data_IF_798695259763
#
_entry.id   IF_798695259763
#
_cell.length_a   1.000
_cell.length_b   1.000
_cell.length_c   1.000
_cell.angle_alpha   90.00
_cell.angle_beta   90.00
_cell.angle_gamma   90.00
#
_symmetry.space_group_name_H-M   'P 1'
#
loop_
_entity.id
_entity.type
_entity.pdbx_description
1 polymer ?
#
# COMPACT_ATOMS: atom_id res chain seq x y z
N UNK A 1 14.22 19.40 26.19
CA UNK A 1 13.63 19.14 24.42
C UNK A 1 13.12 20.15 24.45
N UNK A 2 12.65 21.01 23.20
CA UNK A 2 12.10 21.83 23.11
C UNK A 2 10.73 21.35 22.36
N UNK A 3 9.46 21.73 22.99
CA UNK A 3 8.44 21.04 22.27
C UNK A 3 7.89 20.73 21.08
N UNK A 4 8.74 21.75 20.56
CA UNK A 4 8.58 21.34 18.71
C UNK A 4 9.78 20.12 18.49
N UNK A 5 10.61 19.89 18.56
CA UNK A 5 11.17 18.62 18.89
C UNK A 5 10.65 17.28 19.00
N UNK A 6 10.24 17.69 20.00
CA UNK A 6 9.40 16.37 20.16
C UNK A 6 7.99 15.85 19.24
N UNK A 7 7.40 17.02 19.19
CA UNK A 7 6.36 16.97 17.82
C UNK A 7 7.10 16.33 16.89
N UNK A 8 8.01 16.95 16.43
CA UNK A 8 8.99 16.44 15.40
C UNK A 8 8.95 15.41 14.94
N UNK A 9 9.62 15.02 16.01
CA UNK A 9 10.78 12.73 16.61
C UNK A 9 9.04 12.37 16.95
N UNK A 10 8.11 12.61 17.25
CA UNK A 10 6.39 11.96 17.47
C UNK A 10 6.50 11.55 16.32
N UNK A 11 5.84 12.59 15.06
CA UNK A 11 5.35 12.53 13.73
C UNK A 11 6.57 11.47 12.96
N UNK A 12 8.12 11.32 13.35
CA UNK A 12 8.64 10.75 12.85
C UNK A 12 8.65 9.27 12.98
N UNK A 13 8.06 8.88 14.37
CA UNK A 13 8.12 7.93 14.66
C UNK A 13 6.77 6.97 14.45
N UNK A 14 6.11 7.99 13.86
CA UNK A 14 4.63 7.27 13.06
C UNK A 14 4.82 7.14 12.01
N UNK A 15 5.41 7.91 11.10
CA UNK A 15 5.44 7.44 9.85
C UNK A 15 6.75 6.29 9.89
N UNK A 16 7.36 6.15 10.63
CA UNK A 16 8.29 4.84 10.17
C UNK A 16 7.40 3.65 10.72
N UNK A 17 6.87 3.49 11.71
CA UNK A 17 5.70 2.60 12.18
C UNK A 17 4.90 2.52 10.52
N UNK A 18 4.37 3.65 9.77
CA UNK A 18 3.29 2.97 8.91
C UNK A 18 4.46 2.94 8.04
N UNK A 19 5.18 3.36 7.16
CA UNK A 19 6.33 2.79 6.45
C UNK A 19 6.33 1.20 6.93
N UNK A 20 7.14 0.73 8.14
CA UNK A 20 7.07 -0.64 8.45
C UNK A 20 5.95 -1.25 7.90
N UNK A 21 4.65 -0.84 8.41
CA UNK A 21 3.49 -1.90 8.30
C UNK A 21 3.29 -1.81 6.54
N UNK A 22 3.18 -0.74 6.18
CA UNK A 22 2.88 -1.00 4.34
C UNK A 22 3.90 -1.86 3.97
N UNK A 23 5.22 -1.97 4.04
CA UNK A 23 6.70 -2.83 3.96
C UNK A 23 6.12 -4.09 4.49
N UNK A 24 5.76 -4.54 5.42
CA UNK A 24 5.78 -5.96 6.25
C UNK A 24 4.54 -6.38 5.30
N UNK A 25 3.05 -5.49 5.04
CA UNK A 25 2.35 -6.17 4.22
C UNK A 25 2.94 -6.20 2.83
N UNK A 26 3.71 -5.29 2.04
CA UNK A 26 4.60 -6.12 1.09
C UNK A 26 4.85 -7.36 0.66
N UNK A 27 5.66 -8.12 2.27
CA UNK A 27 6.94 -8.40 2.17
C UNK A 27 6.06 -10.03 2.79
N UNK A 28 4.55 -9.95 3.61
CA UNK A 28 4.27 -10.87 4.00
C UNK A 28 3.26 -11.86 3.03
N UNK A 29 3.03 -10.47 1.60
CA UNK A 29 1.87 -10.84 0.84
C UNK A 29 2.74 -11.82 0.10
N UNK A 30 1.99 -13.08 -0.48
CA UNK A 30 2.48 -13.79 -1.64
C UNK A 30 2.05 -12.80 -2.78
N UNK A 31 3.26 -13.08 -3.73
CA UNK A 31 3.22 -12.67 -4.60
C UNK A 31 2.23 -13.62 -5.41
N UNK A 32 1.00 -13.37 -6.26
CA UNK A 32 0.36 -13.87 -7.04
C UNK A 32 0.80 -14.67 -8.34
N UNK A 33 1.91 -14.52 -8.47
CA UNK A 33 2.92 -15.28 -9.64
C UNK A 33 3.96 -15.64 -8.60
N UNK A 34 4.40 -16.94 -8.77
CA UNK A 34 5.51 -17.91 -8.53
C UNK A 34 6.34 -17.93 -9.46
N UNK A 35 7.53 -16.93 -9.88
CA UNK A 35 8.49 -17.72 -11.26
C UNK A 35 8.89 -18.94 -10.82
N UNK A 36 9.53 -19.85 -12.20
CA UNK A 36 9.85 -21.12 -11.96
C UNK A 36 11.20 -21.21 -11.43
N UNK A 37 11.13 -22.08 -9.95
CA UNK A 37 12.50 -22.33 -9.30
C UNK A 37 13.93 -22.20 -10.04
N UNK A 38 13.75 -22.72 -11.19
CA UNK A 38 15.01 -23.02 -11.96
C UNK A 38 15.80 -21.51 -13.01
N UNK A 39 14.52 -20.33 -13.22
CA UNK A 39 14.98 -19.23 -14.13
C UNK A 39 15.76 -18.84 -12.99
N UNK A 40 17.00 -18.15 -14.03
CA UNK A 40 18.16 -16.99 -14.03
C UNK A 40 17.71 -15.67 -13.68
N UNK A 41 18.53 -14.96 -12.95
CA UNK A 41 17.92 -13.40 -12.85
C UNK A 41 17.08 -12.45 -13.96
N UNK A 42 17.69 -12.62 -15.33
CA UNK A 42 17.60 -12.33 -16.67
C UNK A 42 15.95 -13.08 -16.71
N UNK A 43 15.93 -14.21 -16.55
CA UNK A 43 14.53 -14.78 -17.21
C UNK A 43 13.42 -14.53 -16.04
N UNK A 44 13.68 -14.27 -14.91
CA UNK A 44 12.74 -13.94 -13.53
C UNK A 44 12.34 -12.55 -13.99
N UNK A 45 13.27 -11.46 -14.16
CA UNK A 45 12.59 -9.99 -15.09
C UNK A 45 12.25 -10.43 -16.25
N UNK A 46 12.11 -10.99 -17.19
CA UNK A 46 11.32 -11.32 -18.36
C UNK A 46 10.25 -11.97 -17.98
N UNK A 47 9.66 -12.95 -17.14
CA UNK A 47 8.89 -13.33 -16.79
C UNK A 47 7.84 -12.21 -15.96
N UNK A 48 8.34 -11.88 -14.70
CA UNK A 48 7.56 -10.46 -14.61
C UNK A 48 7.21 -9.50 -15.60
N UNK A 49 7.71 -9.34 -16.67
CA UNK A 49 7.59 -8.51 -17.79
C UNK A 49 6.27 -9.09 -18.55
N UNK A 50 6.11 -10.09 -18.82
CA UNK A 50 5.90 -11.04 -19.53
C UNK A 50 3.87 -11.05 -18.67
N UNK A 51 4.19 -11.44 -17.35
CA UNK A 51 3.02 -11.15 -16.19
C UNK A 51 1.85 -10.20 -16.33
N UNK A 52 3.09 -9.17 -16.42
CA UNK A 52 2.43 -7.64 -16.97
C UNK A 52 1.76 -7.59 -18.35
N UNK A 53 2.33 -7.98 -19.18
CA UNK A 53 2.47 -7.74 -20.43
C UNK A 53 0.76 -7.98 -21.34
N UNK A 54 0.87 -9.79 -20.94
CA UNK A 54 -0.62 -10.14 -21.51
C UNK A 54 -1.90 -9.43 -20.76
N UNK A 55 -2.18 -9.07 -19.59
CA UNK A 55 -3.31 -8.60 -19.25
C UNK A 55 -3.58 -7.31 -19.32
N UNK A 56 -2.19 -6.19 -19.87
CA UNK A 56 -2.44 -5.38 -20.14
C UNK A 56 -2.65 -5.01 -21.83
N UNK A 57 -2.91 -5.95 -22.85
CA UNK A 57 -3.01 -6.25 -23.85
C UNK A 57 -4.09 -6.47 -24.03
N UNK A 58 -5.20 -7.79 -23.31
CA UNK A 58 -6.08 -8.10 -23.48
C UNK A 58 -7.68 -6.72 -22.68
N UNK A 59 -6.75 -6.49 -21.38
CA UNK A 59 -7.80 -5.37 -21.14
C UNK A 59 -7.36 -3.56 -21.51
N UNK A 60 -6.89 -3.52 -22.49
CA UNK A 60 -6.21 -2.08 -22.82
C UNK A 60 -7.37 -1.58 -22.90
N UNK A 61 -8.67 -1.74 -23.17
CA UNK A 61 -9.97 -0.66 -23.32
C UNK A 61 -10.94 -1.10 -22.57
N UNK A 62 -10.28 -1.98 -21.42
CA UNK A 62 -11.50 -2.10 -20.02
C UNK A 62 -11.55 -0.68 -18.93
N UNK A 63 -12.44 -0.05 -19.25
CA UNK A 63 -12.65 1.34 -18.30
C UNK A 63 -12.07 0.80 -17.13
N UNK A 64 -12.52 -0.46 -16.11
CA UNK A 64 -12.47 -0.44 -14.76
C UNK A 64 -10.60 -1.21 -14.99
N UNK A 65 -10.25 -1.50 -15.93
CA UNK A 65 -8.82 -2.10 -15.61
C UNK A 65 -7.86 -0.33 -15.78
N UNK A 66 -8.25 0.45 -16.69
CA UNK A 66 -7.80 1.90 -17.17
C UNK A 66 -7.52 2.79 -15.25
N UNK A 67 -9.04 2.53 -15.21
CA UNK A 67 -9.50 3.22 -13.44
C UNK A 67 -8.59 2.84 -13.00
N UNK A 68 -8.29 1.37 -12.50
CA UNK A 68 -7.13 0.89 -11.47
C UNK A 68 -5.57 0.67 -11.86
N UNK A 69 -5.22 1.24 -12.44
CA UNK A 69 -4.27 2.09 -12.99
C UNK A 69 -3.97 3.32 -12.77
N UNK A 70 -4.85 4.33 -13.27
CA UNK A 70 -4.84 5.94 -12.93
C UNK A 70 -5.01 5.84 -11.58
N UNK A 71 -6.15 5.14 -10.56
CA UNK A 71 -6.24 5.59 -9.11
C UNK A 71 -5.02 5.00 -8.68
N UNK A 72 -4.10 4.27 -9.41
CA UNK A 72 -3.06 3.62 -8.44
C UNK A 72 -2.06 4.91 -8.75
N UNK A 73 -2.00 5.17 -9.77
CA UNK A 73 -0.75 6.45 -10.23
C UNK A 73 -1.53 7.47 -9.25
N UNK A 74 -2.51 7.76 -8.73
CA UNK A 74 -3.11 9.15 -8.14
C UNK A 74 -2.35 8.66 -6.70
N UNK A 75 -2.67 7.40 -6.26
CA UNK A 75 -2.35 7.10 -4.90
C UNK A 75 -1.41 7.62 -4.34
N UNK A 76 -0.37 6.84 -5.69
CA UNK A 76 1.33 7.33 -5.40
C UNK A 76 1.41 9.18 -5.53
N UNK A 77 0.95 9.64 -6.41
CA UNK A 77 1.29 11.00 -6.36
C UNK A 77 0.50 11.76 -5.05
N UNK A 78 -0.83 11.33 -4.91
CA UNK A 78 -0.90 11.93 -3.40
C UNK A 78 -0.19 12.13 -2.20
N UNK A 79 0.39 10.55 -1.94
CA UNK A 79 1.03 9.70 -1.35
C UNK A 79 2.71 10.81 -1.01
N UNK A 80 3.14 11.14 -2.74
CA UNK A 80 3.81 12.43 -2.45
C UNK A 80 3.45 13.83 -2.00
N UNK A 81 2.75 14.19 -2.35
CA UNK A 81 1.75 15.47 -1.69
C UNK A 81 1.85 15.33 -0.07
N UNK A 82 1.21 14.18 0.42
CA UNK A 82 1.17 13.88 1.42
C UNK A 82 2.47 13.78 2.32
N UNK A 83 3.82 13.73 1.83
CA UNK A 83 5.01 13.67 2.17
C UNK A 83 5.58 15.49 1.47
N UNK A 84 5.18 16.00 1.12
CA UNK A 84 5.67 17.71 1.00
C UNK A 84 4.87 18.53 2.14
N UNK A 85 3.74 17.80 2.13
CA UNK A 85 2.45 18.62 2.93
C UNK A 85 3.28 18.51 4.55
N UNK A 86 3.85 17.49 4.98
CA UNK A 86 4.12 17.08 6.02
C UNK A 86 5.74 17.65 6.39
N UNK A 87 6.91 17.89 5.69
CA UNK A 87 7.99 19.06 5.07
C UNK A 87 7.32 19.86 5.49
N UNK A 88 6.36 20.10 5.14
CA UNK A 88 5.75 22.06 5.49
C UNK A 88 4.75 22.28 6.67
N UNK A 89 4.94 21.03 7.72
CA UNK A 89 4.69 20.66 9.05
C UNK A 89 3.01 21.29 9.24
N UNK A 90 2.61 20.76 7.45
CA UNK A 90 0.84 20.56 7.69
C UNK A 90 0.24 19.11 8.12
N UNK A 91 0.31 18.64 9.40
CA UNK A 91 0.46 17.05 9.61
C UNK A 91 -0.96 16.62 9.27
N UNK A 92 -1.90 17.64 9.72
CA UNK A 92 -3.18 16.96 9.78
C UNK A 92 -4.01 16.68 8.50
N UNK A 93 -3.52 17.62 7.36
CA UNK A 93 -3.37 17.65 5.84
C UNK A 93 -2.81 16.44 5.33
N UNK A 94 -1.61 15.83 5.89
CA UNK A 94 -0.70 15.11 5.82
C UNK A 94 -1.55 13.64 5.79
N UNK A 95 -1.79 13.47 6.89
CA UNK A 95 -2.61 12.68 7.92
C UNK A 95 -4.01 12.19 6.76
N UNK A 96 -4.82 12.67 6.42
CA UNK A 96 -5.84 12.91 5.65
C UNK A 96 -5.36 12.53 4.34
N UNK A 97 -4.35 13.55 3.42
CA UNK A 97 -3.99 12.88 2.28
C UNK A 97 -3.45 11.32 2.05
N UNK A 98 -2.84 10.65 3.18
CA UNK A 98 -2.21 9.17 3.40
C UNK A 98 -3.52 8.74 3.58
N UNK A 99 -4.47 8.31 4.25
CA UNK A 99 -5.72 8.09 3.88
C UNK A 99 -6.44 8.07 3.17
N UNK A 100 -6.49 8.75 2.34
CA UNK A 100 -6.62 9.15 0.64
C UNK A 100 -5.93 8.28 -0.26
N UNK A 101 -4.70 8.74 -0.27
CA UNK A 101 -3.85 7.84 -1.22
C UNK A 101 -3.94 6.31 -0.92
N UNK A 102 -4.25 5.78 0.86
CA UNK A 102 -4.33 4.78 1.10
C UNK A 102 -5.94 3.66 0.27
N UNK A 103 -6.84 4.94 0.57
CA UNK A 103 -8.41 4.43 -0.09
C UNK A 103 -8.22 3.99 -1.59
N UNK A 104 -7.27 4.56 -2.16
CA UNK A 104 -6.61 4.48 -3.59
C UNK A 104 -6.04 3.28 -4.02
N UNK A 105 -5.38 2.41 -3.14
CA UNK A 105 -4.22 1.30 -3.08
C UNK A 105 -5.24 0.44 -3.55
N UNK A 106 -6.43 -0.23 -3.47
CA UNK A 106 -7.26 -1.33 -3.78
C UNK A 106 -7.78 -1.66 -5.21
N UNK A 107 -7.14 -0.22 -6.06
CA UNK A 107 -7.28 -0.42 -7.46
C UNK A 107 -6.06 -0.96 -8.01
N UNK A 108 -4.86 -0.36 -7.56
CA UNK A 108 -3.69 -1.45 -7.62
C UNK A 108 -3.34 -2.73 -6.75
N UNK A 109 -4.04 -3.04 -5.60
CA UNK A 109 -3.43 -4.15 -4.42
C UNK A 109 -4.40 -4.76 -4.78
N UNK A 110 -5.75 -4.50 -5.35
CA UNK A 110 -7.04 -5.65 -5.50
C UNK A 110 -7.28 -5.81 -6.75
N UNK A 111 -7.72 -4.70 -7.52
CA UNK A 111 -8.13 -4.78 -8.77
C UNK A 111 -7.30 -5.04 -9.87
N UNK A 112 -5.95 -4.26 -9.99
CA UNK A 112 -4.71 -5.17 -10.82
C UNK A 112 -4.96 -6.59 -10.40
N UNK A 113 -4.64 -7.18 -9.62
CA UNK A 113 -4.02 -8.44 -9.25
C UNK A 113 -5.03 -9.33 -9.69
N UNK A 114 -6.28 -8.95 -9.71
CA UNK A 114 -7.70 -9.64 -9.79
C UNK A 114 -7.72 -9.88 -11.28
N UNK A 115 -7.65 -9.00 -12.06
CA UNK A 115 -7.49 -8.69 -13.43
C UNK A 115 -6.25 -9.61 -13.90
N UNK A 116 -5.25 -9.62 -13.98
CA UNK A 116 -4.09 -10.57 -14.33
C UNK A 116 -4.28 -12.04 -14.13
N UNK A 117 -4.98 -12.50 -12.71
CA UNK A 117 -5.14 -13.89 -11.95
C UNK A 117 -6.17 -14.35 -12.94
N UNK A 118 -7.40 -13.12 -14.14
CA UNK A 118 -8.33 -13.68 -14.54
C UNK A 118 -7.75 -14.20 -15.75
N UNK A 119 -7.02 -12.75 -16.20
CA UNK A 119 -6.27 -13.17 -17.57
C UNK A 119 -5.30 -14.56 -17.43
N UNK A 120 -4.79 -15.23 -16.71
CA UNK A 120 -3.67 -16.11 -16.44
C UNK A 120 -4.42 -17.34 -15.89
N UNK A 121 -5.68 -17.13 -15.66
CA UNK A 121 -6.61 -18.51 -15.32
C UNK A 121 -7.23 -18.73 -17.07
N UNK A 122 -7.18 -18.20 -17.94
CA UNK A 122 -7.51 -18.51 -18.87
C UNK A 122 -6.43 -18.79 -20.12
N UNK A 123 -5.05 -18.43 -19.57
CA UNK A 123 -4.16 -18.37 -20.95
C UNK A 123 -3.19 -19.03 -20.17
N UNK A 124 -3.35 -20.43 -19.78
CA UNK A 124 -2.21 -20.99 -19.14
C UNK A 124 -0.43 -20.83 -19.05
N UNK A 125 0.19 -20.78 -18.46
CA UNK A 125 1.51 -20.05 -18.43
C UNK A 125 2.51 -21.12 -18.01
N UNK A 126 3.48 -21.23 -19.09
CA UNK A 126 4.11 -22.59 -18.94
C UNK A 126 5.64 -22.67 -17.62
N UNK A 127 5.65 -21.18 -17.30
CA UNK A 127 7.09 -20.16 -16.92
C UNK A 127 7.01 -19.99 -15.35
N UNK A 128 5.47 -19.82 -15.07
CA UNK A 128 5.45 -19.54 -13.82
C UNK A 128 4.01 -20.40 -13.44
N UNK A 129 4.13 -20.82 -12.55
CA UNK A 129 2.30 -21.16 -11.68
C UNK A 129 1.37 -20.34 -10.73
N UNK A 130 0.76 -20.34 -11.35
CA UNK A 130 -0.87 -19.79 -10.59
C UNK A 130 -0.91 -19.81 -9.31
N UNK A 131 -1.57 -18.73 -8.43
CA UNK A 131 -1.75 -19.41 -6.89
C UNK A 131 -3.27 -19.85 -6.83
N UNK A 132 -3.32 -20.80 -6.11
CA UNK A 132 -5.01 -21.44 -6.34
C UNK A 132 -6.02 -20.46 -5.69
N UNK A 133 -7.32 -21.16 -6.20
CA UNK A 133 -8.16 -19.87 -6.07
C UNK A 133 -8.03 -19.51 -4.84
N UNK A 134 -8.39 -20.85 -3.81
CA UNK A 134 -8.58 -20.74 -2.57
C UNK A 134 -7.80 -19.49 -1.71
N UNK A 135 -6.84 -20.09 -2.26
CA UNK A 135 -5.60 -19.01 -1.72
C UNK A 135 -5.24 -17.72 -2.23
N UNK A 136 -5.92 -17.68 -3.28
CA UNK A 136 -6.00 -15.98 -4.00
C UNK A 136 -7.00 -15.33 -3.48
N UNK A 137 -8.55 -15.84 -3.24
CA UNK A 137 -9.31 -15.02 -2.56
C UNK A 137 -8.84 -14.87 -1.03
N UNK A 138 -8.55 -15.59 -0.13
CA UNK A 138 -7.87 -15.69 1.03
C UNK A 138 -7.06 -13.87 0.93
N UNK A 139 -5.89 -14.38 0.17
CA UNK A 139 -4.90 -13.05 -0.50
C UNK A 139 -5.93 -11.84 -0.21
N UNK A 140 -6.67 -11.79 -1.19
CA UNK A 140 -7.49 -10.71 -2.02
C UNK A 140 -8.08 -9.67 -0.83
N UNK A 141 -9.04 -10.98 -0.01
CA UNK A 141 -9.62 -10.37 1.15
C UNK A 141 -8.57 -9.52 2.47
N UNK A 142 -7.85 -10.45 2.75
CA UNK A 142 -6.61 -9.85 3.17
C UNK A 142 -5.70 -8.47 3.24
N UNK A 143 -6.04 -8.37 1.64
CA UNK A 143 -5.39 -6.85 1.05
C UNK A 143 -6.43 -5.81 2.06
N UNK A 144 -7.47 -6.11 1.75
CA UNK A 144 -8.58 -5.57 1.86
C UNK A 144 -8.69 -4.68 3.01
N UNK A 145 -8.66 -5.80 4.15
CA UNK A 145 -8.87 -5.57 5.59
C UNK A 145 -7.70 -4.70 6.04
N UNK A 146 -6.58 -5.38 5.72
CA UNK A 146 -5.11 -4.29 5.97
C UNK A 146 -5.30 -2.69 5.26
N UNK A 147 -5.70 -2.72 4.03
CA UNK A 147 -6.23 -0.99 3.14
C UNK A 147 -6.82 -0.48 4.45
N UNK A 148 -8.40 -0.91 4.80
CA UNK A 148 -9.41 -0.70 5.85
C UNK A 148 -9.08 -0.18 6.98
N UNK A 149 -7.99 -0.94 7.48
CA UNK A 149 -7.30 -0.94 8.89
C UNK A 149 -6.22 0.06 8.81
N UNK A 150 -5.74 0.49 7.57
CA UNK A 150 -4.51 1.85 7.36
C UNK A 150 -5.44 2.97 7.33
N UNK A 151 -6.43 3.02 6.13
CA UNK A 151 -7.04 3.87 6.40
C UNK A 151 -8.00 4.68 7.89
N UNK A 152 -8.34 3.61 8.76
CA UNK A 152 -9.23 3.84 10.24
C UNK A 152 -7.63 4.54 10.86
N UNK A 153 -6.27 3.87 10.52
CA UNK A 153 -5.27 4.11 11.33
C UNK A 153 -4.76 5.81 11.12
N UNK A 154 -4.89 6.53 9.99
CA UNK A 154 -4.69 7.22 9.48
C UNK A 154 -5.84 8.67 9.47
N UNK A 155 -7.03 8.12 9.15
CA UNK A 155 -8.30 9.13 10.07
C UNK A 155 -8.62 9.83 11.09
N UNK A 156 -8.32 8.66 12.09
CA UNK A 156 -8.48 8.59 13.59
C UNK A 156 -7.03 10.01 14.31
N UNK A 157 -5.94 10.23 13.63
CA UNK A 157 -4.96 11.06 13.91
C UNK A 157 -5.55 12.85 13.20
N UNK A 158 -6.06 12.27 11.97
CA UNK A 158 -6.49 13.84 11.23
C UNK A 158 -7.76 14.25 11.73
N UNK A 159 -8.85 13.04 12.21
CA UNK A 159 -9.96 13.79 12.63
C UNK A 159 -10.01 14.27 14.09
N UNK A 160 -8.73 13.73 14.90
CA UNK A 160 -8.59 13.78 16.56
C UNK A 160 -7.74 14.41 17.20
N UNK A 161 -7.03 15.48 16.15
CA UNK A 161 -5.90 15.75 16.46
C UNK A 161 -5.26 16.27 17.61
N UNK A 162 -6.26 17.33 17.93
CA UNK A 162 -5.66 17.62 19.63
C UNK A 162 -5.80 16.84 20.08
N UNK A 163 -6.43 15.67 20.52
CA UNK A 163 -6.90 14.26 21.86
C UNK A 163 -5.88 13.51 21.40
N UNK A 164 -5.29 13.34 20.30
CA UNK A 164 -4.26 12.04 19.81
C UNK A 164 -2.96 12.85 20.25
N UNK A 165 -2.84 14.32 20.14
CA UNK A 165 -1.21 15.04 20.60
C UNK A 165 -1.12 14.52 22.07
N UNK A 166 -2.48 15.20 22.30
CA UNK A 166 -2.74 15.24 23.99
C UNK A 166 -2.48 13.79 24.75
N UNK A 167 -2.35 12.49 24.10
CA UNK A 167 -2.16 11.68 24.45
C UNK A 167 -0.83 10.67 24.22
N UNK A 168 -0.51 11.40 22.80
CA UNK A 168 0.68 10.96 22.41
C UNK A 168 1.73 11.38 23.28
N UNK A 169 1.85 12.75 23.15
CA UNK A 169 2.27 13.36 24.51
C UNK A 169 2.65 13.30 25.76
N UNK A 170 1.57 12.71 26.52
CA UNK A 170 1.06 11.95 27.60
C UNK A 170 2.17 10.41 27.66
N UNK A 171 1.54 9.58 26.70
CA UNK A 171 2.60 8.55 26.61
C UNK A 171 4.05 8.46 26.44
N UNK A 172 4.20 9.61 25.76
CA UNK A 172 5.79 9.74 25.36
C UNK A 172 6.81 10.23 26.80
N UNK A 173 5.92 11.24 27.88
CA UNK A 173 6.10 11.99 28.82
C UNK A 173 6.57 10.79 29.79
N UNK A 174 5.30 10.11 29.83
CA UNK A 174 5.57 8.94 31.20
C UNK A 174 6.58 7.43 30.71
N UNK A 175 6.91 7.69 29.29
CA UNK A 175 8.11 6.84 28.80
C UNK A 175 9.69 7.26 29.06
N UNK A 176 9.74 8.53 28.96
CA UNK A 176 10.70 9.59 28.88
C UNK A 176 11.27 9.79 30.83
N UNK A 177 10.03 9.77 31.50
CA UNK A 177 10.53 9.54 32.82
C UNK A 177 10.15 11.14 33.26
N UNK A 178 9.15 11.61 32.75
CA UNK A 178 8.68 13.27 32.53
C UNK A 178 7.53 13.30 33.15
#
# INVERSE_FOLDING_TARGET
MNTASITLLSVWLFLLVVIIVMTIIDLITPKVFKPGDNLNRTEKKQVKRTIAAGPLAEYKHNRLFRTSIYGGILSILIYLFALFAMVLDHFVLSMGLIALAAALYPFLGVMLPSFQYKYWLKHEPSDFTLLAQDKFSKFIILRVILTACVIGLFLLPAVFYEQFLAIFVAIISKIMGY
#
